data_IF_048437280536
#
_entry.id   IF_048437280536
#
_cell.length_a   1.000
_cell.length_b   1.000
_cell.length_c   1.000
_cell.angle_alpha   90.00
_cell.angle_beta   90.00
_cell.angle_gamma   90.00
#
_symmetry.space_group_name_H-M   'P 1'
#
loop_
_entity.id
_entity.type
_entity.pdbx_description
1 polymer ?
#
# COMPACT_ATOMS: atom_id res chain seq x y z
N UNK A 1 4.93 24.44 12.14
CA UNK A 1 6.22 23.77 11.55
C UNK A 1 5.11 23.29 10.68
N UNK A 2 6.11 22.62 8.97
CA UNK A 2 5.18 22.38 8.29
C UNK A 2 5.56 20.83 8.10
N UNK A 3 4.44 20.38 8.03
CA UNK A 3 4.15 18.94 8.11
C UNK A 3 4.99 18.33 6.80
N UNK A 4 5.60 17.15 7.26
CA UNK A 4 6.49 16.27 6.22
C UNK A 4 5.84 15.21 6.14
N UNK A 5 5.47 14.65 4.39
CA UNK A 5 5.42 13.40 4.56
C UNK A 5 6.81 12.44 3.15
N UNK A 6 6.60 11.13 3.91
CA UNK A 6 7.77 10.46 3.17
C UNK A 6 7.05 9.74 2.33
N UNK A 7 6.84 10.10 0.53
CA UNK A 7 6.62 8.77 0.30
C UNK A 7 7.06 8.35 -0.83
N UNK A 8 7.52 6.73 -0.28
CA UNK A 8 7.83 5.75 -0.34
C UNK A 8 7.34 5.11 -2.42
N UNK A 9 7.34 5.14 -3.29
CA UNK A 9 7.01 4.25 -4.35
C UNK A 9 6.36 5.68 -4.65
N UNK A 10 6.69 7.29 -5.05
CA UNK A 10 6.29 8.19 -5.50
C UNK A 10 6.76 8.13 -6.71
N UNK A 11 7.32 7.60 -8.02
CA UNK A 11 7.80 8.13 -9.11
C UNK A 11 6.71 7.87 -10.07
N UNK A 12 5.49 7.18 -10.29
CA UNK A 12 4.32 7.14 -11.01
C UNK A 12 3.12 6.44 -9.53
N UNK A 13 2.28 6.59 -10.84
CA UNK A 13 1.07 6.20 -10.41
C UNK A 13 -0.10 6.58 -9.16
N UNK A 14 -0.42 5.96 -8.69
CA UNK A 14 -1.00 6.68 -7.10
C UNK A 14 0.21 7.53 -6.12
N UNK A 15 1.15 6.66 -5.85
CA UNK A 15 2.13 7.38 -5.14
C UNK A 15 2.64 8.93 -5.58
N UNK A 16 2.90 9.43 -6.64
CA UNK A 16 3.41 10.43 -7.78
C UNK A 16 1.74 11.50 -7.30
N UNK A 17 0.78 10.63 -7.52
CA UNK A 17 -0.81 11.91 -7.44
C UNK A 17 -0.78 11.98 -6.17
N UNK A 18 -0.54 11.14 -5.13
CA UNK A 18 -0.72 11.05 -3.67
C UNK A 18 0.68 12.13 -3.04
N UNK A 19 1.76 12.10 -3.86
CA UNK A 19 2.50 13.16 -3.48
C UNK A 19 2.24 14.75 -3.90
N UNK A 20 1.65 14.45 -5.24
CA UNK A 20 1.02 16.12 -5.83
C UNK A 20 0.01 16.43 -5.18
N UNK A 21 -1.01 15.76 -4.37
CA UNK A 21 -2.18 16.09 -4.03
C UNK A 21 -1.79 16.76 -2.74
N UNK A 22 -0.44 16.07 -1.63
CA UNK A 22 -0.01 16.64 -0.07
C UNK A 22 1.08 17.69 -0.54
N UNK A 23 1.55 17.91 -1.42
CA UNK A 23 2.36 19.11 -1.89
C UNK A 23 1.52 20.13 -2.12
N UNK A 24 0.46 20.06 -2.95
CA UNK A 24 -0.85 21.05 -3.25
C UNK A 24 -1.74 21.57 -1.43
N UNK A 25 -1.29 20.76 -0.96
CA UNK A 25 -2.24 21.18 0.82
C UNK A 25 -1.27 21.52 1.56
N UNK A 26 0.52 22.28 1.10
CA UNK A 26 1.30 22.90 1.91
C UNK A 26 1.99 21.76 2.53
N UNK A 27 2.09 20.37 2.73
CA UNK A 27 3.33 19.34 3.04
C UNK A 27 4.39 19.68 2.28
N UNK A 28 5.59 19.57 2.83
CA UNK A 28 6.67 19.43 2.64
C UNK A 28 6.74 17.59 2.18
N UNK A 29 7.27 17.44 0.60
CA UNK A 29 6.56 15.88 0.26
C UNK A 29 7.98 15.25 -0.03
N UNK A 30 8.48 14.44 0.87
CA UNK A 30 9.79 13.64 0.73
C UNK A 30 9.62 12.16 -0.26
N UNK A 31 9.97 12.36 -1.85
CA UNK A 31 9.39 11.58 -2.97
C UNK A 31 10.27 10.62 -2.96
N UNK A 32 10.28 9.16 -3.25
CA UNK A 32 11.33 8.39 -3.08
C UNK A 32 10.90 6.71 -4.12
N UNK A 33 11.83 6.67 -4.76
CA UNK A 33 11.42 5.16 -5.39
C UNK A 33 12.88 4.76 -5.56
N UNK A 34 12.82 3.37 -6.44
CA UNK A 34 13.93 2.68 -7.09
C UNK A 34 15.16 3.67 -7.94
N UNK A 35 14.48 4.16 -8.79
CA UNK A 35 15.00 5.18 -9.81
C UNK A 35 14.43 6.31 -9.54
N UNK A 36 13.94 7.17 -8.72
CA UNK A 36 13.79 8.46 -9.25
C UNK A 36 13.31 8.88 -7.67
N UNK A 37 13.07 10.81 -7.24
CA UNK A 37 13.18 10.46 -6.14
C UNK A 37 13.98 11.40 -5.76
N UNK A 38 13.98 12.06 -4.44
CA UNK A 38 15.57 12.42 -3.59
C UNK A 38 15.81 11.70 -3.16
N UNK A 39 15.35 10.79 -2.30
CA UNK A 39 15.87 9.58 -1.83
C UNK A 39 15.56 8.35 -2.45
N UNK A 40 16.59 7.51 -2.54
CA UNK A 40 16.74 6.52 -3.41
C UNK A 40 16.23 5.34 -2.32
N UNK A 41 15.48 4.11 -2.82
CA UNK A 41 15.35 3.16 -1.95
C UNK A 41 14.28 2.15 -2.73
N UNK A 42 15.00 0.61 -2.83
CA UNK A 42 14.51 -0.47 -2.82
C UNK A 42 13.62 -1.16 -1.66
N UNK A 43 12.37 -1.30 -1.53
CA UNK A 43 12.05 -2.04 -0.94
C UNK A 43 12.23 -3.40 -0.57
N UNK A 44 12.86 -3.98 -1.57
CA UNK A 44 12.83 -5.17 -1.30
C UNK A 44 14.00 -5.42 -0.87
N UNK A 45 15.01 -4.68 -0.53
CA UNK A 45 16.08 -4.82 0.38
C UNK A 45 16.58 -4.13 1.56
N UNK A 46 16.95 -5.03 2.61
CA UNK A 46 17.20 -4.62 4.07
C UNK A 46 18.10 -3.20 4.06
N UNK A 47 19.47 -3.03 3.26
CA UNK A 47 20.19 -2.41 3.14
C UNK A 47 19.74 -0.84 3.15
N UNK A 48 19.00 -0.88 1.75
CA UNK A 48 18.62 0.24 1.08
C UNK A 48 17.33 0.65 1.97
N UNK A 49 16.72 0.55 2.69
CA UNK A 49 15.63 0.62 3.18
C UNK A 49 16.05 1.52 4.47
N UNK A 50 16.79 0.90 5.31
CA UNK A 50 17.43 1.59 6.52
C UNK A 50 18.73 2.48 6.16
N UNK A 51 19.52 2.74 5.33
CA UNK A 51 20.32 3.71 4.81
C UNK A 51 18.99 4.93 4.65
N UNK A 52 17.83 4.77 3.30
CA UNK A 52 16.91 5.44 3.05
C UNK A 52 16.60 6.02 3.60
N UNK A 53 16.06 5.72 5.39
CA UNK A 53 15.19 6.45 6.65
C UNK A 53 16.75 6.68 7.41
N UNK A 54 17.65 6.72 7.41
CA UNK A 54 18.60 7.56 8.29
C UNK A 54 18.49 8.91 7.39
N UNK A 55 18.93 8.73 5.81
CA UNK A 55 18.96 9.85 5.15
C UNK A 55 18.13 10.41 5.17
N UNK A 56 16.71 9.85 5.32
CA UNK A 56 15.48 10.79 5.71
C UNK A 56 15.85 11.89 6.79
N UNK A 57 16.00 11.42 7.85
CA UNK A 57 15.85 11.78 9.19
C UNK A 57 17.24 12.47 9.46
N UNK A 58 18.35 12.56 9.03
CA UNK A 58 19.68 13.20 8.87
C UNK A 58 19.03 14.96 8.27
N UNK A 59 18.14 14.83 7.32
CA UNK A 59 17.89 15.62 5.70
C UNK A 59 16.54 16.30 6.79
N UNK A 60 15.21 15.73 7.08
CA UNK A 60 14.24 16.20 7.13
C UNK A 60 13.67 15.93 8.70
N UNK A 61 14.66 14.89 9.73
CA UNK A 61 14.00 15.15 10.90
C UNK A 61 12.68 14.14 11.03
N UNK A 62 12.04 13.96 12.07
CA UNK A 62 11.17 12.96 12.12
C UNK A 62 10.10 12.79 11.06
N UNK A 63 9.79 11.46 11.82
CA UNK A 63 8.67 11.12 10.98
C UNK A 63 7.41 11.48 10.97
N UNK A 64 6.99 12.49 10.12
CA UNK A 64 5.48 12.81 10.58
C UNK A 64 4.16 11.91 9.71
N UNK A 65 4.71 11.33 8.83
CA UNK A 65 4.35 10.86 7.54
C UNK A 65 4.82 10.08 6.79
N UNK A 66 4.35 8.61 6.83
CA UNK A 66 5.06 7.78 5.62
C UNK A 66 4.41 6.97 5.24
N UNK A 67 4.17 7.07 3.77
CA UNK A 67 3.37 6.07 3.03
C UNK A 67 4.04 5.45 2.12
N UNK A 68 3.99 3.89 2.56
CA UNK A 68 4.57 2.98 1.75
C UNK A 68 3.50 2.08 0.27
N UNK A 69 3.79 3.24 -1.02
CA UNK A 69 3.14 2.99 -2.12
C UNK A 69 3.71 1.99 -2.73
N UNK A 70 5.45 2.00 -2.67
CA UNK A 70 5.85 0.87 -3.94
C UNK A 70 4.67 -0.53 -3.43
N UNK A 71 4.87 -1.59 -4.54
CA UNK A 71 4.65 -2.91 -4.53
C UNK A 71 4.65 -3.41 -5.97
N UNK A 72 4.66 -4.78 -5.77
CA UNK A 72 4.75 -5.66 -7.49
C UNK A 72 3.69 -6.24 -7.60
N UNK A 73 3.43 -5.95 -8.56
CA UNK A 73 2.43 -7.05 -9.14
C UNK A 73 2.47 -7.75 -10.82
N UNK A 74 2.38 -9.07 -10.71
CA UNK A 74 2.32 -9.72 -12.58
C UNK A 74 1.45 -10.89 -11.86
N UNK A 75 0.74 -11.05 -12.88
CA UNK A 75 -0.61 -12.03 -13.01
C UNK A 75 -0.02 -13.74 -12.82
N UNK A 76 -1.10 -14.47 -11.98
CA UNK A 76 -0.34 -15.79 -11.63
C UNK A 76 -1.52 -16.35 -11.59
N UNK A 77 -1.26 -17.40 -12.04
CA UNK A 77 -2.50 -18.49 -11.71
C UNK A 77 -2.04 -19.83 -11.38
N UNK A 78 -3.06 -20.92 -10.83
CA UNK A 78 -2.66 -21.77 -10.82
C UNK A 78 -2.46 -22.91 -11.33
N UNK A 79 -2.68 -22.67 -13.07
CA UNK A 79 -2.37 -23.75 -14.03
C UNK A 79 -1.12 -23.04 -14.54
N UNK A 80 -0.43 -22.07 -13.73
CA UNK A 80 0.83 -21.51 -14.73
C UNK A 80 1.46 -20.87 -13.28
N UNK A 81 1.70 -21.64 -12.21
CA UNK A 81 2.09 -21.00 -10.94
C UNK A 81 3.99 -21.02 -11.51
N UNK A 82 4.29 -19.96 -11.10
CA UNK A 82 5.87 -19.41 -11.27
C UNK A 82 6.14 -19.58 -9.51
N UNK A 83 7.20 -19.79 -8.55
CA UNK A 83 7.52 -19.75 -7.42
C UNK A 83 8.23 -18.77 -7.36
N UNK A 84 8.60 -18.00 -8.45
CA UNK A 84 10.10 -16.76 -8.28
C UNK A 84 9.02 -15.70 -8.16
N UNK A 85 7.85 -15.68 -9.11
CA UNK A 85 6.94 -14.38 -8.90
C UNK A 85 6.34 -14.73 -7.98
N UNK A 86 5.67 -15.71 -6.97
CA UNK A 86 5.10 -15.51 -5.95
C UNK A 86 6.15 -15.02 -4.76
N UNK A 87 7.63 -15.67 -4.65
CA UNK A 87 8.30 -14.92 -3.99
C UNK A 87 8.46 -13.54 -4.22
N UNK A 88 8.64 -13.01 -4.99
CA UNK A 88 8.41 -11.62 -5.62
C UNK A 88 7.68 -10.64 -4.95
N UNK A 89 6.32 -11.05 -5.12
CA UNK A 89 4.89 -10.60 -4.55
C UNK A 89 5.41 -10.83 -3.28
N UNK A 90 5.60 -11.78 -2.33
CA UNK A 90 6.14 -11.35 -0.80
C UNK A 90 7.40 -10.66 -0.18
N UNK A 91 8.13 -11.15 -0.72
CA UNK A 91 9.70 -9.62 -0.58
C UNK A 91 8.99 -8.73 -0.74
N UNK A 92 8.46 -8.31 -1.92
CA UNK A 92 8.43 -6.48 -2.03
C UNK A 92 7.16 -6.47 -1.23
N UNK A 93 6.01 -6.89 -1.36
CA UNK A 93 5.01 -6.28 -0.90
C UNK A 93 4.45 -6.37 0.39
N UNK A 94 5.04 -8.06 0.84
CA UNK A 94 4.54 -8.25 2.65
C UNK A 94 5.58 -7.75 3.18
N UNK A 95 7.13 -8.62 2.46
CA UNK A 95 8.31 -8.45 3.52
C UNK A 95 8.79 -6.64 3.83
N UNK A 96 8.48 -5.93 2.13
CA UNK A 96 9.03 -4.86 1.85
C UNK A 96 8.61 -3.55 2.74
N UNK A 97 7.23 -4.20 3.11
CA UNK A 97 6.29 -3.06 3.80
C UNK A 97 6.61 -3.55 5.45
N UNK A 98 7.29 -4.40 5.67
CA UNK A 98 7.74 -4.60 7.24
C UNK A 98 9.08 -4.19 7.55
N UNK A 99 9.95 -4.16 5.97
CA UNK A 99 11.03 -3.61 7.03
C UNK A 99 11.41 -2.16 6.38
N UNK A 100 10.24 -0.89 5.97
CA UNK A 100 9.66 0.23 6.19
C UNK A 100 9.32 0.40 7.17
N UNK A 101 8.08 -0.51 7.97
CA UNK A 101 8.11 -0.42 9.70
C UNK A 101 8.94 -0.02 10.57
N UNK A 102 9.73 -1.90 10.25
CA UNK A 102 10.92 -1.43 11.16
C UNK A 102 12.03 -0.39 10.97
N UNK A 103 11.76 0.17 9.96
CA UNK A 103 12.75 1.44 9.63
C UNK A 103 12.43 2.52 10.80
N UNK A 104 11.02 2.98 10.80
CA UNK A 104 10.68 3.97 10.97
C UNK A 104 9.65 3.84 12.38
N UNK A 105 9.08 2.81 12.41
CA UNK A 105 8.44 2.84 13.93
C UNK A 105 9.01 2.93 15.26
N UNK A 106 10.68 2.57 15.46
CA UNK A 106 11.06 2.55 16.46
C UNK A 106 11.27 4.22 17.06
N UNK A 107 11.39 4.74 16.20
CA UNK A 107 11.43 6.41 16.26
C UNK A 107 10.21 6.90 16.44
N UNK A 108 9.25 6.59 15.27
CA UNK A 108 7.83 7.67 15.82
C UNK A 108 7.11 7.20 17.03
N UNK A 109 7.42 5.17 18.24
CA UNK A 109 7.14 5.11 18.89
C UNK A 109 7.83 5.44 19.91
N UNK A 110 9.18 5.92 19.91
CA UNK A 110 9.83 6.99 20.94
C UNK A 110 9.71 8.31 21.34
N UNK A 111 9.11 9.06 20.37
CA UNK A 111 8.43 10.34 20.02
C UNK A 111 6.86 10.44 20.41
N UNK A 112 6.52 9.21 20.21
CA UNK A 112 4.93 9.07 20.63
C UNK A 112 4.22 9.83 19.77
N UNK A 113 3.97 9.87 18.53
CA UNK A 113 3.86 10.32 17.07
C UNK A 113 4.30 10.06 15.60
N UNK A 114 3.69 10.63 14.99
CA UNK A 114 3.61 9.82 13.46
C UNK A 114 2.53 8.85 12.95
N UNK A 115 2.21 8.53 11.87
CA UNK A 115 1.68 8.06 11.09
C UNK A 115 2.52 7.11 10.10
N UNK A 116 1.78 6.02 9.98
CA UNK A 116 2.66 4.92 9.32
C UNK A 116 1.39 4.33 8.38
N UNK A 117 1.81 4.78 7.22
CA UNK A 117 0.44 4.17 6.26
C UNK A 117 1.08 3.01 5.27
N UNK A 118 0.38 1.76 4.84
CA UNK A 118 0.80 0.96 4.38
C UNK A 118 -0.42 1.09 2.95
N UNK A 119 0.15 0.43 1.57
CA UNK A 119 -0.85 0.24 0.73
C UNK A 119 -1.06 -1.02 0.26
N UNK A 120 -1.96 -1.71 0.20
CA UNK A 120 -2.59 -2.95 0.06
C UNK A 120 -3.46 -3.21 -0.99
N UNK A 121 -4.36 -3.61 -1.12
CA UNK A 121 -5.57 -3.92 -1.78
C UNK A 121 -6.65 -4.43 -1.88
N UNK A 122 -7.73 -4.31 -1.94
CA UNK A 122 -9.21 -4.77 -2.41
C UNK A 122 -9.08 -6.65 -2.68
N UNK A 123 -8.26 -6.70 -3.59
CA UNK A 123 -7.55 -8.35 -4.04
C UNK A 123 -7.14 -8.91 -2.24
N UNK A 124 -6.81 -8.64 -1.70
CA UNK A 124 -6.34 -8.82 -0.32
C UNK A 124 -7.51 -9.57 0.69
N UNK A 125 -8.73 -9.10 0.34
CA UNK A 125 -9.73 -9.31 0.90
C UNK A 125 -10.60 -10.55 0.72
N UNK A 126 -10.54 -11.37 -0.24
CA UNK A 126 -10.70 -12.52 -0.96
C UNK A 126 -9.68 -13.08 -2.07
N UNK A 127 -9.49 -14.66 -2.08
CA UNK A 127 -9.10 -15.23 -3.33
C UNK A 127 -9.47 -14.94 -5.08
N UNK A 128 -8.82 -14.09 -5.75
CA UNK A 128 -9.20 -14.15 -7.09
C UNK A 128 -8.60 -14.59 -8.22
N UNK A 129 -9.58 -14.77 -9.68
CA UNK A 129 -8.60 -15.72 -10.17
C UNK A 129 -7.97 -14.91 -10.55
N UNK A 130 -6.32 -15.39 -11.01
CA UNK A 130 -4.88 -14.68 -11.59
C UNK A 130 -4.06 -14.17 -10.57
N UNK A 131 -4.77 -14.52 -9.20
CA UNK A 131 -4.13 -13.04 -8.35
C UNK A 131 -3.54 -14.04 -6.82
N UNK A 132 -2.46 -15.42 -7.21
CA UNK A 132 -2.40 -16.27 -6.57
C UNK A 132 -1.18 -16.01 -5.79
N UNK A 133 -0.51 -15.10 -6.38
CA UNK A 133 1.06 -14.21 -5.58
C UNK A 133 0.50 -13.22 -4.65
N UNK A 134 -0.54 -11.99 -5.63
CA UNK A 134 -0.48 -11.18 -5.29
C UNK A 134 -1.38 -10.67 -4.22
N UNK A 135 -2.95 -11.50 -4.61
CA UNK A 135 -4.27 -11.47 -3.53
C UNK A 135 -3.32 -11.89 -1.88
N UNK A 136 -2.41 -13.19 -1.86
CA UNK A 136 -1.91 -13.78 -0.18
C UNK A 136 -0.88 -12.43 -0.08
N UNK A 137 -0.08 -12.03 -1.09
CA UNK A 137 0.61 -10.70 -0.57
C UNK A 137 -0.28 -9.59 0.37
N UNK A 138 -1.20 -8.96 -0.59
CA UNK A 138 -1.86 -7.77 -0.16
C UNK A 138 -2.70 -8.18 1.07
N UNK A 139 -3.64 -9.63 1.27
CA UNK A 139 -3.90 -10.03 2.76
C UNK A 139 -2.77 -9.99 3.78
N UNK A 140 -1.51 -10.36 3.96
CA UNK A 140 -0.90 -10.12 4.72
C UNK A 140 -0.61 -8.95 4.95
N UNK A 141 -0.60 -7.84 4.18
CA UNK A 141 -0.55 -6.42 4.24
C UNK A 141 -1.11 -6.19 5.16
N UNK A 142 -2.62 -6.38 5.03
CA UNK A 142 -4.01 -6.26 5.64
C UNK A 142 -3.72 -6.56 6.86
N UNK A 143 -3.12 -7.93 7.21
CA UNK A 143 -3.40 -8.32 8.67
C UNK A 143 -2.39 -7.52 9.65
N UNK A 144 -0.93 -7.37 8.77
CA UNK A 144 0.28 -6.88 9.44
C UNK A 144 -0.20 -5.08 9.76
N UNK A 145 -0.92 -4.57 8.91
CA UNK A 145 -0.86 -3.33 9.11
C UNK A 145 -2.35 -3.45 10.34
N UNK A 146 -2.98 -4.22 10.27
CA UNK A 146 -3.78 -3.95 11.55
C UNK A 146 -3.52 -4.59 12.51
N UNK A 147 -2.19 -5.74 13.09
CA UNK A 147 -1.89 -5.89 14.22
C UNK A 147 -0.74 -4.92 14.47
N UNK A 148 -0.14 -4.13 13.84
CA UNK A 148 0.28 -3.12 13.99
C UNK A 148 -0.18 -1.94 14.89
N UNK A 149 -1.62 -1.92 14.36
CA UNK A 149 -2.49 -0.80 14.66
C UNK A 149 -2.78 -1.21 16.36
N UNK A 150 -2.77 -2.48 16.61
CA UNK A 150 -3.45 -3.07 18.04
C UNK A 150 -2.69 -3.21 19.05
N UNK A 151 -1.26 -3.20 18.54
CA UNK A 151 -0.33 -3.55 19.27
C UNK A 151 0.21 -1.58 20.05
N UNK A 152 -0.18 -0.95 18.60
CA UNK A 152 -0.06 0.56 19.40
C UNK A 152 -1.31 1.13 19.81
N UNK A 153 -1.56 0.62 20.28
CA UNK A 153 -3.33 1.50 20.84
C UNK A 153 -3.68 2.10 22.04
N UNK A 154 -2.29 2.40 22.50
CA UNK A 154 -1.94 3.36 23.77
C UNK A 154 -0.75 3.91 23.37
N UNK A 155 -1.02 4.14 22.42
CA UNK A 155 0.14 5.19 21.88
C UNK A 155 -0.41 6.26 20.62
N UNK A 156 0.03 7.71 20.76
CA UNK A 156 -0.11 8.85 19.42
C UNK A 156 0.45 8.00 18.38
N UNK A 157 0.78 7.35 17.90
CA UNK A 157 1.26 6.54 16.66
C UNK A 157 0.31 5.49 16.07
N UNK A 158 -0.07 6.31 14.65
CA UNK A 158 -1.32 5.88 13.61
C UNK A 158 -0.99 5.03 12.70
N UNK A 159 -1.62 4.46 12.68
CA UNK A 159 -1.44 2.73 11.36
C UNK A 159 -2.40 2.76 10.48
N UNK A 160 -2.43 3.06 9.49
CA UNK A 160 -3.57 2.88 8.35
C UNK A 160 -3.35 2.40 7.54
N UNK A 161 -4.61 1.58 6.83
CA UNK A 161 -4.46 0.58 5.69
C UNK A 161 -4.99 1.24 4.23
N UNK A 162 -4.50 1.58 3.23
CA UNK A 162 -5.27 1.90 1.81
C UNK A 162 -5.59 0.88 0.99
N UNK A 163 -6.59 0.36 0.96
CA UNK A 163 -7.13 -0.24 -0.07
C UNK A 163 -7.55 -0.51 -1.29
N UNK A 164 -7.09 0.15 -2.48
CA UNK A 164 -7.43 0.59 -3.83
C UNK A 164 -8.00 -0.95 -4.52
N UNK A 165 -9.34 -0.51 -5.20
CA UNK A 165 -9.38 -1.18 -6.56
C UNK A 165 -9.49 -0.45 -7.38
N UNK A 166 -9.31 -1.18 -8.77
CA UNK A 166 -8.80 -0.13 -10.40
C UNK A 166 -8.48 0.86 -10.35
N UNK A 167 -7.26 0.99 -10.18
CA UNK A 167 -6.76 2.66 -10.57
C UNK A 167 -6.08 2.59 -11.79
N UNK A 168 -6.10 3.39 -12.78
CA UNK A 168 -5.38 3.70 -13.98
C UNK A 168 -4.18 4.47 -13.40
N UNK A 169 -2.88 3.35 -13.95
CA UNK A 169 -1.76 3.57 -13.71
C UNK A 169 -0.98 2.53 -14.43
N UNK A 170 0.49 2.67 -14.60
CA UNK A 170 1.19 2.15 -15.67
C UNK A 170 0.99 0.20 -14.85
N UNK A 171 1.09 0.26 -13.65
CA UNK A 171 0.91 -1.28 -13.09
C UNK A 171 -0.39 -2.09 -13.63
N UNK A 172 -1.40 -1.08 -13.60
CA UNK A 172 -2.68 -1.85 -14.05
C UNK A 172 -3.19 -1.52 -15.72
N UNK A 173 -2.20 -1.21 -16.33
CA UNK A 173 -2.15 -0.87 -17.68
C UNK A 173 -1.87 -2.24 -18.61
N UNK A 174 -1.09 -2.88 -18.29
CA UNK A 174 -0.74 -4.70 -18.66
C UNK A 174 -1.79 -5.46 -18.54
N UNK A 175 -2.87 -4.98 -17.88
CA UNK A 175 -4.25 -6.36 -17.69
C UNK A 175 -5.04 -6.13 -18.91
N UNK A 176 -5.53 -7.03 -18.82
CA UNK A 176 -6.03 -7.62 -20.61
C UNK A 176 -7.55 -8.32 -20.03
N UNK A 177 -7.83 -7.90 -18.83
CA UNK A 177 -9.29 -8.22 -18.03
C UNK A 177 -9.94 -7.13 -17.64
N UNK A 178 -11.51 -7.46 -17.80
CA UNK A 178 -12.19 -6.01 -17.29
C UNK A 178 -11.75 -5.77 -15.53
N UNK A 179 -11.78 -4.27 -16.03
CA UNK A 179 -11.56 -3.69 -14.34
C UNK A 179 -12.74 -2.99 -14.27
N UNK A 180 -13.59 -3.41 -13.61
CA UNK A 180 -14.91 -2.79 -12.91
C UNK A 180 -14.71 -1.35 -12.23
N UNK A 181 -15.18 -0.32 -12.14
CA UNK A 181 -15.17 1.16 -11.69
C UNK A 181 -13.92 1.93 -11.35
N UNK A 182 -13.14 1.77 -12.52
CA UNK A 182 -11.96 2.15 -12.26
C UNK A 182 -11.96 3.57 -12.35
N UNK A 183 -10.66 4.36 -11.88
CA UNK A 183 -10.31 5.33 -11.59
C UNK A 183 -9.46 6.20 -11.72
N UNK A 184 -9.09 7.32 -11.94
CA UNK A 184 -7.71 7.94 -11.94
C UNK A 184 -7.08 8.29 -10.97
N UNK A 185 -5.55 7.99 -11.18
CA UNK A 185 -4.77 8.00 -10.09
C UNK A 185 -4.95 9.52 -9.27
N UNK A 186 -5.36 10.59 -9.91
CA UNK A 186 -5.50 12.10 -9.01
C UNK A 186 -6.89 11.51 -8.30
N UNK A 187 -8.05 11.23 -8.70
CA UNK A 187 -9.09 10.85 -7.93
C UNK A 187 -8.94 9.98 -6.64
N UNK A 188 -7.81 8.62 -6.97
CA UNK A 188 -7.46 8.00 -5.82
C UNK A 188 -6.66 8.61 -5.00
N UNK A 189 -5.81 9.73 -4.89
CA UNK A 189 -5.12 10.40 -4.50
C UNK A 189 -5.80 11.26 -3.50
N UNK A 190 -6.83 11.61 -4.02
CA UNK A 190 -7.72 12.91 -3.11
C UNK A 190 -8.42 11.92 -2.36
N UNK A 191 -8.80 11.33 -2.52
CA UNK A 191 -9.64 9.94 -1.41
C UNK A 191 -8.62 9.83 -0.62
N UNK A 192 -7.33 9.06 -0.96
CA UNK A 192 -6.16 8.89 0.10
C UNK A 192 -6.22 9.96 0.93
N UNK A 193 -5.74 11.51 0.85
CA UNK A 193 -5.68 12.29 1.68
C UNK A 193 -6.80 12.47 2.26
N UNK A 194 -7.91 12.60 1.82
CA UNK A 194 -9.39 13.11 2.42
C UNK A 194 -8.99 11.97 3.77
N UNK A 195 -9.04 10.45 3.60
CA UNK A 195 -8.75 9.66 4.44
C UNK A 195 -7.79 10.15 5.78
N UNK A 196 -6.50 10.15 5.08
CA UNK A 196 -5.25 10.60 6.31
C UNK A 196 -5.93 11.59 7.03
N UNK A 197 -6.11 12.46 6.63
CA UNK A 197 -7.12 14.00 7.29
C UNK A 197 -8.34 13.80 8.24
N UNK A 198 -9.13 12.65 7.87
CA UNK A 198 -10.14 12.07 8.95
C UNK A 198 -9.71 10.72 9.35
N UNK A 199 -8.38 10.75 9.79
CA UNK A 199 -7.78 9.27 10.35
C UNK A 199 -8.51 8.28 10.53
N UNK A 200 -8.85 7.71 9.62
CA UNK A 200 -9.37 6.46 9.24
C UNK A 200 -8.20 5.43 8.48
N UNK A 201 -8.57 4.52 9.69
CA UNK A 201 -8.09 3.32 9.77
C UNK A 201 -8.09 2.48 8.72
N UNK A 202 -8.90 2.73 7.74
CA UNK A 202 -8.65 1.69 6.36
C UNK A 202 -9.50 2.71 5.61
N UNK A 203 -9.19 3.20 5.08
CA UNK A 203 -9.23 3.89 3.17
C UNK A 203 -9.45 2.82 2.27
N UNK A 204 -10.70 2.48 1.80
CA UNK A 204 -11.38 1.30 0.91
C UNK A 204 -11.76 1.79 -0.37
N UNK A 205 -11.63 1.88 -1.21
CA UNK A 205 -11.92 2.58 -3.23
C UNK A 205 -11.87 2.01 -3.83
N UNK A 206 -12.38 2.04 -4.80
CA UNK A 206 -14.07 2.60 -5.09
C UNK A 206 -14.95 1.84 -3.74
N UNK A 207 -16.42 3.13 -3.30
CA UNK A 207 -17.10 2.54 -2.81
C UNK A 207 -17.91 1.04 -3.28
N UNK A 208 -18.22 1.21 -4.68
CA UNK A 208 -19.33 -0.03 -4.64
C UNK A 208 -18.40 -1.61 -4.91
N UNK A 209 -16.93 -1.02 -5.39
CA UNK A 209 -15.92 -2.37 -5.02
C UNK A 209 -15.60 -2.79 -3.71
N UNK A 210 -15.26 -2.04 -2.62
CA UNK A 210 -15.14 -1.98 -0.65
C UNK A 210 -16.15 -2.89 -0.37
N UNK A 211 -17.87 -2.87 -0.99
CA UNK A 211 -18.60 -2.97 -0.36
C UNK A 211 -18.65 -4.31 -1.10
N UNK A 212 -18.56 -4.72 -2.52
CA UNK A 212 -19.03 -5.83 -3.28
C UNK A 212 -17.65 -7.05 -2.36
N UNK A 213 -16.39 -6.34 -2.35
CA UNK A 213 -15.25 -7.42 -1.94
C UNK A 213 -15.40 -7.70 -0.18
N UNK A 214 -15.95 -7.22 0.04
CA UNK A 214 -16.73 -6.91 1.77
C UNK A 214 -17.57 -8.20 1.91
N UNK A 215 -18.29 -8.06 1.22
CA UNK A 215 -19.52 -8.81 1.04
C UNK A 215 -19.12 -10.07 0.53
N UNK A 216 -18.29 -10.28 -0.59
CA UNK A 216 -17.35 -11.32 -1.19
C UNK A 216 -16.85 -12.38 0.16
N UNK A 217 -16.46 -12.15 1.41
CA UNK A 217 -15.93 -12.75 2.53
C UNK A 217 -17.04 -13.58 3.27
N UNK A 218 -17.86 -13.18 3.13
CA UNK A 218 -19.38 -13.68 4.03
C UNK A 218 -19.75 -15.39 2.84
N UNK A 219 -19.33 -14.95 1.58
CA UNK A 219 -19.56 -15.79 0.64
C UNK A 219 -18.67 -17.30 1.14
N UNK A 220 -19.41 -18.74 1.53
CA UNK A 220 -19.05 -19.96 1.84
C UNK A 220 -17.24 -20.12 0.64
N UNK A 221 -16.44 -20.53 1.27
CA UNK A 221 -15.79 -20.96 0.40
C UNK A 221 -15.53 -22.17 -0.73
N UNK A 222 -17.51 -23.06 -0.44
CA UNK A 222 -17.61 -23.81 -1.33
C UNK A 222 -18.38 -23.38 -2.59
N UNK A 223 -18.96 -22.33 -2.59
CA UNK A 223 -19.41 -21.52 -3.68
C UNK A 223 -18.83 -20.36 -4.27
N UNK A 224 -17.88 -19.51 -3.79
CA UNK A 224 -16.65 -19.10 -4.43
C UNK A 224 -16.19 -19.08 -5.55
N UNK A 225 -15.46 -20.29 -5.81
CA UNK A 225 -15.16 -20.98 -7.00
C UNK A 225 -15.99 -20.66 -7.87
N UNK A 226 -17.21 -21.52 -7.57
CA UNK A 226 -18.13 -21.27 -8.62
C UNK A 226 -18.63 -20.27 -9.81
N UNK A 227 -18.30 -18.95 -8.68
CA UNK A 227 -18.62 -17.68 -9.20
C UNK A 227 -18.34 -17.70 -10.46
N UNK A 228 -16.78 -18.20 -10.46
CA UNK A 228 -16.06 -17.80 -12.03
C UNK A 228 -15.85 -18.95 -12.86
N UNK A 229 -16.65 -19.74 -13.08
CA UNK A 229 -17.01 -21.23 -13.48
C UNK A 229 -17.63 -20.27 -15.08
N UNK A 230 -16.79 -20.59 -15.94
CA UNK A 230 -17.39 -19.71 -17.43
C UNK A 230 -18.11 -21.21 -17.61
N UNK A 231 -19.36 -20.73 -18.22
CA UNK A 231 -20.44 -21.89 -18.54
C UNK A 231 -19.58 -22.56 -20.20
#
# INVERSE_FOLDING_TARGET
>A
MTRKAWIIGASTGIGAAVADELDSKGWNVVRSSRSKGEIRIDISNDESVFEAARKYQDQHGDFDLVLVMAGFWQRMSAKHFDLNVFKEHNNTNTVGLARCAAAVLPEMISKNRGTFVGVSSVAGFRGLPGSSGYGPSKAAQINFLESLRTDLVNTKVKVQTVSPGFVKTPMTDVNTFPMPFIISAERAAKIIVKGLYKEKNDIVFPIPMAISMKLARLVPSSIWPKLFKKG
#
